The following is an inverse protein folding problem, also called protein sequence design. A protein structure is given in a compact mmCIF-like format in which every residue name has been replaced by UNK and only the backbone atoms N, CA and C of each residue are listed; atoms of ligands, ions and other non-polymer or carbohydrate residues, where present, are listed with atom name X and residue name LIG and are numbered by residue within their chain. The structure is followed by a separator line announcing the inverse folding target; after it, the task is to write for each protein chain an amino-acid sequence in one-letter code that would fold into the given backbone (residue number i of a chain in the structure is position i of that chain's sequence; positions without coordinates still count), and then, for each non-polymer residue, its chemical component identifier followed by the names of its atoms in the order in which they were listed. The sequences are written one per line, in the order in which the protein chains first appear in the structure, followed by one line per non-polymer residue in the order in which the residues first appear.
data_IF_824357916722
#
_entry.id   IF_824357916722
#
_cell.length_a   1.000
_cell.length_b   1.000
_cell.length_c   1.000
_cell.angle_alpha   90.00
_cell.angle_beta   90.00
_cell.angle_gamma   90.00
#
_symmetry.space_group_name_H-M   'P 1'
#
loop_
_entity.id
_entity.type
_entity.pdbx_description
1 polymer ?
#
# COMPACT_ATOMS: atom_id res chain seq x y z
N UNK A 1 34.37 4.54 -9.27
CA UNK A 1 33.96 4.13 -7.64
C UNK A 1 33.32 2.49 -8.36
N UNK A 2 33.72 1.61 -7.34
CA UNK A 2 32.89 0.11 -7.61
C UNK A 2 31.26 0.14 -6.87
N UNK A 3 30.76 -0.35 -7.90
CA UNK A 3 29.40 -0.19 -7.64
C UNK A 3 29.17 -1.79 -6.24
N UNK A 4 28.73 -1.17 -5.40
CA UNK A 4 28.29 -1.44 -4.34
C UNK A 4 26.90 -1.60 -4.11
N UNK A 5 26.28 -2.78 -3.40
CA UNK A 5 24.68 -3.12 -3.67
C UNK A 5 24.60 -3.44 -2.70
N UNK A 6 23.18 -4.01 -1.54
CA UNK A 6 22.99 -4.61 -0.79
C UNK A 6 22.77 -5.94 -0.57
N UNK A 7 23.62 -6.57 0.42
CA UNK A 7 23.98 -7.91 0.33
C UNK A 7 22.73 -8.85 0.15
N UNK A 8 22.67 -9.57 -0.85
CA UNK A 8 21.11 -10.65 -1.06
C UNK A 8 21.42 -11.35 -0.20
N UNK A 9 19.73 -11.45 -0.19
CA UNK A 9 19.36 -12.58 0.79
C UNK A 9 19.36 -13.95 0.95
N UNK A 10 20.87 -14.66 1.69
CA UNK A 10 20.89 -15.78 1.69
C UNK A 10 21.14 -16.66 3.07
N UNK A 11 19.94 -16.28 3.44
CA UNK A 11 19.37 -17.06 4.89
C UNK A 11 19.93 -15.85 6.24
N UNK A 12 19.67 -16.44 7.36
CA UNK A 12 19.91 -15.52 8.92
C UNK A 12 21.73 -15.37 8.97
N UNK A 13 22.50 -15.88 7.94
CA UNK A 13 23.87 -16.14 8.26
C UNK A 13 24.21 -14.15 7.41
N UNK A 14 22.99 -13.79 6.65
CA UNK A 14 23.25 -12.55 5.77
C UNK A 14 22.59 -12.03 6.45
N UNK A 15 22.25 -11.82 7.61
CA UNK A 15 21.56 -10.52 8.44
C UNK A 15 21.79 -10.18 9.32
N UNK A 16 22.91 -9.24 9.80
CA UNK A 16 23.84 -9.12 11.04
C UNK A 16 22.97 -8.03 12.16
N UNK A 17 23.70 -7.35 13.03
CA UNK A 17 23.67 -7.24 13.86
C UNK A 17 23.35 -5.49 13.45
N UNK A 18 22.54 -4.84 13.42
CA UNK A 18 22.70 -3.30 13.12
C UNK A 18 23.09 -2.28 14.16
N UNK A 19 24.14 -1.35 13.88
CA UNK A 19 24.94 -0.94 14.55
C UNK A 19 24.09 -0.16 15.55
N UNK A 20 22.96 0.95 15.29
CA UNK A 20 21.96 1.61 15.91
C UNK A 20 20.89 1.18 16.75
N UNK A 21 20.50 0.15 16.65
CA UNK A 21 19.41 -0.54 17.46
C UNK A 21 19.66 -1.80 18.39
N UNK A 22 21.27 -2.39 17.69
CA UNK A 22 21.39 -3.71 18.27
C UNK A 22 20.79 -4.93 18.12
N UNK A 23 19.69 -5.20 16.91
CA UNK A 23 18.95 -5.96 16.94
C UNK A 23 19.48 -7.05 15.92
N UNK A 24 19.47 -8.06 16.23
CA UNK A 24 20.46 -9.20 15.50
C UNK A 24 19.67 -9.52 14.47
N UNK A 25 20.35 -10.10 13.41
CA UNK A 25 19.46 -9.88 11.91
C UNK A 25 18.71 -9.06 11.38
N UNK A 26 18.61 -7.98 11.76
CA UNK A 26 18.06 -6.77 11.20
C UNK A 26 18.58 -5.89 10.04
N UNK A 27 20.10 -6.30 10.33
CA UNK A 27 20.89 -5.57 9.08
C UNK A 27 21.68 -5.82 7.99
N UNK A 28 21.50 -5.18 6.95
CA UNK A 28 21.85 -5.75 5.28
C UNK A 28 23.46 -4.96 5.11
N UNK A 29 24.74 -5.84 4.88
CA UNK A 29 25.46 -4.19 4.44
C UNK A 29 25.27 -3.83 2.75
N UNK A 30 26.39 -3.26 2.70
CA UNK A 30 26.71 -2.53 1.57
C UNK A 30 27.96 -3.53 1.24
N UNK A 31 27.74 -4.33 -0.09
CA UNK A 31 28.85 -5.15 -0.49
C UNK A 31 29.34 -5.17 -1.82
N UNK A 32 29.94 -5.52 -2.18
CA UNK A 32 31.00 -4.98 -4.09
C UNK A 32 30.15 -6.68 -4.81
N UNK A 33 31.18 -6.32 -5.91
CA UNK A 33 31.23 -7.29 -7.26
C UNK A 33 31.43 -9.00 -6.39
N UNK A 34 32.26 -8.83 -5.76
CA UNK A 34 32.59 -10.19 -4.92
C UNK A 34 31.73 -10.48 -3.77
N UNK A 35 30.97 -9.89 -2.82
CA UNK A 35 30.16 -10.00 -2.10
C UNK A 35 30.58 -9.51 -0.71
N UNK A 36 31.89 -8.37 -0.74
CA UNK A 36 32.61 -8.50 0.29
C UNK A 36 32.54 -6.65 0.94
N UNK A 37 31.76 -7.55 2.39
CA UNK A 37 31.13 -5.64 3.34
C UNK A 37 31.92 -4.60 2.76
N UNK A 38 31.45 -3.60 3.04
CA UNK A 38 32.38 -2.08 2.84
C UNK A 38 33.03 -2.25 3.86
N UNK A 39 31.92 -1.36 4.74
CA UNK A 39 32.22 -1.79 6.15
C UNK A 39 31.81 -2.42 6.93
N UNK A 40 31.62 -2.48 8.17
CA UNK A 40 30.73 -3.17 9.26
C UNK A 40 29.27 -2.22 9.95
N UNK A 41 29.44 -0.90 9.72
CA UNK A 41 28.62 0.09 9.61
C UNK A 41 27.97 0.65 8.70
N UNK A 42 28.13 0.32 7.59
CA UNK A 42 27.93 0.62 6.04
C UNK A 42 26.37 -0.38 5.49
N UNK A 43 25.64 -0.01 5.77
CA UNK A 43 24.01 -0.96 4.88
C UNK A 43 22.96 -0.30 5.64
N UNK A 44 21.70 -0.88 5.56
CA UNK A 44 20.59 -0.60 5.86
C UNK A 44 19.79 -1.58 6.56
N UNK A 45 19.18 -0.89 8.01
CA UNK A 45 18.30 -1.74 8.49
C UNK A 45 16.96 -2.14 8.13
N UNK A 46 16.68 -2.91 8.33
CA UNK A 46 15.32 -3.69 8.12
C UNK A 46 13.98 -3.19 9.15
N UNK A 47 14.29 -2.15 10.00
CA UNK A 47 13.50 -2.12 11.05
C UNK A 47 12.94 -0.31 10.53
N UNK A 48 12.60 -0.42 9.56
CA UNK A 48 12.41 1.26 8.56
C UNK A 48 12.10 2.08 9.33
N UNK A 49 10.62 1.51 9.88
CA UNK A 49 9.85 3.06 10.49
C UNK A 49 10.16 2.95 12.17
N UNK A 50 11.28 1.79 12.81
CA UNK A 50 11.50 1.58 14.44
C UNK A 50 12.91 2.22 14.14
N UNK A 51 13.48 1.73 13.82
CA UNK A 51 15.51 2.30 13.88
C UNK A 51 15.27 3.21 12.45
N UNK A 52 15.14 3.19 11.36
CA UNK A 52 15.34 3.33 9.84
C UNK A 52 16.55 3.80 9.73
N UNK A 53 17.86 3.08 10.25
CA UNK A 53 19.28 3.08 10.00
C UNK A 53 19.49 2.41 8.55
N UNK A 54 20.02 3.67 8.16
CA UNK A 54 20.30 3.82 6.53
C UNK A 54 22.28 4.06 6.40
N UNK A 55 23.10 3.91 6.39
CA UNK A 55 24.49 4.40 6.49
C UNK A 55 25.54 4.16 4.58
N UNK A 56 25.40 4.63 3.35
CA UNK A 56 25.52 4.27 2.13
C UNK A 56 26.92 4.66 2.16
N UNK A 57 27.42 3.69 0.87
CA UNK A 57 28.79 3.95 0.23
C UNK A 57 29.09 5.15 0.32
N UNK A 58 28.17 5.92 -0.54
CA UNK A 58 28.64 7.56 -0.62
C UNK A 58 28.52 8.68 0.93
N UNK A 59 27.94 8.04 1.62
CA UNK A 59 28.01 8.89 2.62
C UNK A 59 29.34 8.50 3.46
N UNK A 60 29.53 6.63 3.46
CA UNK A 60 30.70 6.53 3.74
C UNK A 60 32.09 6.88 3.20
N UNK A 61 32.40 7.56 2.30
CA UNK A 61 33.17 7.57 1.04
C UNK A 61 33.58 9.32 1.00
N UNK A 62 32.20 9.94 1.56
CA UNK A 62 32.53 11.45 1.62
C UNK A 62 33.08 11.54 3.17
N UNK A 63 33.54 10.46 4.19
CA UNK A 63 33.41 11.03 5.70
C UNK A 63 34.74 10.06 5.80
N UNK A 64 35.06 9.41 4.88
CA UNK A 64 36.50 8.58 4.86
C UNK A 64 36.99 8.97 3.58
N UNK A 65 37.56 10.28 3.01
CA UNK A 65 37.83 10.38 2.16
C UNK A 65 39.46 9.73 1.48
N UNK A 66 39.95 8.96 2.80
CA UNK A 66 41.39 8.02 2.40
C UNK A 66 41.04 6.93 1.96
N UNK A 67 39.62 6.37 2.27
CA UNK A 67 39.20 4.99 1.81
C UNK A 67 38.86 5.42 0.46
N UNK A 68 38.87 6.30 -0.48
CA UNK A 68 39.00 6.28 -1.92
C UNK A 68 39.77 6.02 -2.62
N UNK A 69 40.07 4.65 -3.41
CA UNK A 69 41.00 4.29 -4.03
C UNK A 69 41.57 5.47 -4.97
N UNK A 70 42.72 6.09 -4.61
CA UNK A 70 43.75 7.14 -5.91
C UNK A 70 43.62 6.53 -6.86
N UNK A 71 42.71 6.85 -7.87
CA UNK A 71 43.40 7.29 -9.35
C UNK A 71 41.71 7.88 -9.67
N UNK A 72 42.28 9.15 -10.05
CA UNK A 72 41.54 10.77 -10.38
C UNK A 72 42.82 11.46 -10.46
N UNK A 73 43.43 12.00 -10.83
CA UNK A 73 43.37 12.85 -12.09
C UNK A 73 44.42 13.44 -12.69
N UNK A 74 45.50 12.95 -13.89
CA UNK A 74 46.10 13.99 -15.09
C UNK A 74 45.63 14.38 -15.78
N UNK A 75 45.25 15.63 -15.44
CA UNK A 75 45.34 15.92 -17.40
C UNK A 75 46.18 16.26 -17.93
N UNK A 76 46.40 15.05 -19.24
CA UNK A 76 46.77 15.66 -20.53
C UNK A 76 46.63 14.92 -21.80
N UNK A 77 46.77 14.96 -22.62
CA UNK A 77 46.21 14.91 -23.69
C UNK A 77 46.22 13.40 -24.34
N UNK A 78 45.44 13.32 -25.12
CA UNK A 78 45.75 11.89 -26.63
C UNK A 78 45.90 10.59 -25.96
N UNK A 79 44.69 10.14 -26.35
CA UNK A 79 44.81 8.82 -27.44
C UNK A 79 43.49 7.80 -27.57
N UNK A 80 42.84 8.26 -29.07
CA UNK A 80 41.68 7.25 -29.36
C UNK A 80 42.09 5.65 -29.31
N UNK A 81 41.34 5.33 -28.83
CA UNK A 81 41.36 3.86 -28.74
C UNK A 81 39.76 3.19 -28.41
N UNK A 82 38.64 2.68 -29.20
CA UNK A 82 38.38 1.95 -28.68
C UNK A 82 36.97 1.51 -27.94
N UNK A 83 36.05 1.83 -27.89
CA UNK A 83 34.33 1.98 -26.81
C UNK A 83 34.20 0.83 -27.43
N UNK A 84 34.51 -0.16 -26.09
CA UNK A 84 33.75 -1.89 -26.62
C UNK A 84 32.41 -0.93 -26.04
N UNK A 85 31.56 -1.44 -27.19
CA UNK A 85 30.02 -1.69 -26.98
C UNK A 85 29.88 -2.38 -25.90
N UNK A 86 29.08 -1.69 -24.49
CA UNK A 86 28.37 -2.82 -23.49
C UNK A 86 27.33 -3.57 -24.06
N UNK A 87 27.87 -4.69 -24.46
CA UNK A 87 26.86 -6.00 -25.21
C UNK A 87 25.44 -5.62 -23.52
N UNK A 88 24.15 -5.06 -23.98
CA UNK A 88 23.28 -5.13 -23.43
C UNK A 88 23.00 -6.32 -23.00
N UNK A 89 23.15 -6.82 -22.15
CA UNK A 89 22.49 -8.27 -21.32
C UNK A 89 21.12 -8.17 -21.82
N UNK A 90 20.60 -9.65 -22.44
CA UNK A 90 19.39 -9.54 -23.01
C UNK A 90 18.60 -9.56 -21.82
N UNK A 91 17.16 -8.77 -21.87
CA UNK A 91 16.14 -8.28 -20.98
C UNK A 91 16.01 -10.18 -20.53
N UNK A 92 16.24 -9.64 -19.12
CA UNK A 92 15.80 -11.40 -18.25
C UNK A 92 14.36 -10.86 -18.38
N UNK A 93 13.59 -12.54 -18.76
CA UNK A 93 12.35 -12.51 -18.74
C UNK A 93 11.80 -12.09 -17.11
N UNK A 94 10.79 -11.27 -16.98
CA UNK A 94 9.83 -11.31 -16.00
C UNK A 94 9.26 -12.45 -15.92
N UNK A 95 9.29 -13.04 -14.23
CA UNK A 95 8.89 -13.70 -14.06
C UNK A 95 7.31 -13.43 -13.81
N UNK A 96 6.48 -14.63 -14.04
CA UNK A 96 5.01 -14.63 -13.36
C UNK A 96 4.68 -16.07 -12.48
N UNK A 97 3.55 -15.43 -11.30
CA UNK A 97 3.31 -16.85 -11.09
C UNK A 97 2.14 -17.37 -11.88
N UNK A 98 1.69 -18.37 -12.25
CA UNK A 98 0.36 -19.60 -12.50
C UNK A 98 -0.81 -19.06 -12.06
N UNK A 99 -1.87 -18.89 -13.16
CA UNK A 99 -2.86 -17.84 -11.96
C UNK A 99 -3.73 -18.88 -10.87
N UNK A 100 -3.47 -20.36 -11.70
CA UNK A 100 -3.87 -21.44 -10.63
C UNK A 100 -3.76 -21.34 -9.05
N UNK A 101 -2.79 -20.67 -8.87
CA UNK A 101 -2.55 -20.74 -7.40
C UNK A 101 -3.08 -19.32 -6.81
N UNK A 102 -4.47 -18.38 -7.24
CA UNK A 102 -4.53 -17.80 -6.63
C UNK A 102 -6.40 -18.37 -6.75
N UNK A 103 -6.41 -18.56 -7.82
CA UNK A 103 -7.84 -19.74 -8.01
C UNK A 103 -7.91 -20.95 -6.76
N UNK A 104 -6.89 -21.17 -6.47
CA UNK A 104 -6.94 -22.28 -5.56
C UNK A 104 -6.92 -21.68 -3.77
N UNK A 105 -6.25 -20.96 -3.96
CA UNK A 105 -6.15 -20.03 -2.85
C UNK A 105 -7.20 -19.57 -2.19
N UNK A 106 -8.27 -19.15 -3.06
CA UNK A 106 -8.99 -18.02 -2.74
C UNK A 106 -10.20 -18.62 -2.23
N UNK A 107 -10.44 -17.86 -0.60
CA UNK A 107 -10.81 -18.73 0.55
C UNK A 107 -11.16 -17.67 1.87
N UNK A 108 -12.53 -17.83 2.55
CA UNK A 108 -13.37 -17.17 3.06
C UNK A 108 -12.52 -17.29 4.88
N UNK A 109 -11.27 -18.08 4.49
CA UNK A 109 -10.58 -18.88 5.92
C UNK A 109 -9.65 -18.18 6.41
N UNK A 110 -8.83 -17.17 5.92
CA UNK A 110 -8.45 -15.92 6.68
C UNK A 110 -8.74 -15.65 7.34
N UNK A 111 -7.87 -15.54 8.80
CA UNK A 111 -8.39 -14.31 10.16
C UNK A 111 -8.81 -12.85 9.53
N UNK A 112 -7.89 -12.39 8.07
CA UNK A 112 -8.82 -11.04 8.00
C UNK A 112 -9.75 -11.16 7.77
N UNK A 113 -10.34 -12.00 6.70
CA UNK A 113 -11.78 -12.29 6.15
C UNK A 113 -12.53 -12.46 7.11
N UNK A 114 -12.45 -13.26 8.44
CA UNK A 114 -12.95 -13.32 9.43
C UNK A 114 -13.26 -12.01 10.37
N UNK A 115 -11.96 -11.16 10.27
CA UNK A 115 -12.35 -9.70 10.72
C UNK A 115 -13.46 -8.75 9.95
N UNK A 116 -12.79 -9.00 8.60
CA UNK A 116 -13.71 -8.35 7.90
C UNK A 116 -15.60 -8.52 8.21
N UNK A 117 -15.74 -9.74 8.39
CA UNK A 117 -16.91 -10.46 8.72
C UNK A 117 -17.62 -9.59 9.99
N UNK A 118 -17.03 -9.56 11.07
CA UNK A 118 -17.53 -8.75 12.11
C UNK A 118 -17.63 -7.46 11.96
N UNK A 119 -16.97 -7.10 11.20
CA UNK A 119 -16.98 -5.20 10.72
C UNK A 119 -17.54 -5.19 9.89
N UNK A 120 -17.89 -5.58 8.76
CA UNK A 120 -19.10 -5.96 7.87
C UNK A 120 -20.58 -6.06 8.31
N UNK A 121 -20.49 -7.26 9.19
CA UNK A 121 -21.71 -7.58 9.67
C UNK A 121 -22.32 -6.35 10.41
N UNK A 122 -21.66 -5.72 11.65
CA UNK A 122 -21.61 -4.86 12.34
C UNK A 122 -22.34 -3.29 11.44
N UNK A 123 -22.10 -3.07 10.55
CA UNK A 123 -21.91 -1.93 9.61
C UNK A 123 -23.24 -2.05 8.83
N UNK A 124 -23.53 -3.50 8.01
CA UNK A 124 -24.06 -3.57 6.48
C UNK A 124 -25.66 -4.55 6.98
N UNK A 125 -25.20 -5.53 8.45
CA UNK A 125 -26.28 -6.58 8.92
C UNK A 125 -26.15 -7.36 7.94
N UNK A 126 -27.65 -7.60 7.38
CA UNK A 126 -27.96 -8.80 6.56
C UNK A 126 -27.06 -8.81 4.81
N UNK A 127 -26.67 -7.34 4.66
CA UNK A 127 -26.06 -7.02 3.29
C UNK A 127 -24.43 -7.61 3.38
N UNK A 128 -24.28 -7.91 4.51
CA UNK A 128 -22.78 -7.64 4.63
C UNK A 128 -21.95 -9.21 4.00
N UNK A 129 -22.74 -10.15 3.37
CA UNK A 129 -22.63 -11.16 2.72
C UNK A 129 -22.38 -10.96 1.44
N UNK A 130 -23.00 -10.22 1.07
CA UNK A 130 -23.08 -9.53 -0.74
C UNK A 130 -21.85 -8.31 -0.60
N UNK A 131 -21.65 -8.30 0.37
CA UNK A 131 -20.16 -7.40 -0.06
C UNK A 131 -19.01 -7.66 0.25
N UNK A 132 -18.78 -8.75 1.24
CA UNK A 132 -18.11 -9.65 1.43
C UNK A 132 -17.46 -10.63 0.39
N UNK A 133 -18.51 -11.48 -0.18
CA UNK A 133 -18.78 -11.65 -1.79
C UNK A 133 -17.75 -10.94 -2.74
N UNK A 134 -17.86 -10.12 -2.67
CA UNK A 134 -17.94 -8.81 -3.94
C UNK A 134 -16.56 -8.72 -3.18
N UNK A 135 -15.88 -8.47 -2.16
CA UNK A 135 -14.75 -7.98 -2.05
C UNK A 135 -13.64 -9.72 -1.87
N UNK A 136 -14.42 -10.43 -2.09
CA UNK A 136 -13.68 -11.98 -2.36
C UNK A 136 -13.08 -11.95 -3.39
N UNK A 137 -13.72 -11.44 -4.05
CA UNK A 137 -14.21 -12.39 -5.61
C UNK A 137 -13.19 -10.84 -6.57
N UNK A 138 -13.62 -9.51 -5.94
CA UNK A 138 -12.86 -8.05 -6.94
C UNK A 138 -11.00 -8.50 -6.33
N UNK A 139 -10.83 -8.46 -5.26
CA UNK A 139 -9.37 -8.49 -4.82
C UNK A 139 -8.74 -9.99 -4.98
N UNK A 140 -9.34 -10.63 -5.36
CA UNK A 140 -9.03 -12.40 -5.51
C UNK A 140 -8.50 -12.83 -3.88
N UNK A 141 -8.96 -12.35 -2.92
CA UNK A 141 -8.54 -12.65 -1.66
C UNK A 141 -8.39 -14.10 -1.52
N UNK A 142 -6.75 -14.32 -0.86
CA UNK A 142 -6.44 -16.46 -0.92
C UNK A 142 -6.20 -16.00 0.72
N UNK A 143 -6.14 -17.11 1.04
CA UNK A 143 -5.88 -17.96 2.57
C UNK A 143 -5.16 -18.99 2.62
N UNK A 144 -3.88 -19.03 3.18
CA UNK A 144 -3.01 -20.00 3.93
C UNK A 144 -3.98 -20.95 4.92
N UNK A 145 -3.08 -22.24 4.89
CA UNK A 145 -3.55 -23.42 5.77
C UNK A 145 -3.73 -23.03 7.24
N UNK A 146 -2.79 -21.89 7.73
CA UNK A 146 -2.50 -21.43 9.33
C UNK A 146 -3.33 -19.94 9.40
N UNK A 147 -4.29 -19.76 8.31
CA UNK A 147 -5.41 -18.75 8.22
C UNK A 147 -4.80 -17.70 8.06
N UNK A 148 -3.60 -17.00 7.53
CA UNK A 148 -3.05 -15.75 6.58
C UNK A 148 -3.68 -15.68 5.63
N UNK A 149 -3.72 -14.01 5.41
CA UNK A 149 -4.38 -13.99 3.93
C UNK A 149 -3.16 -13.87 2.94
N UNK A 150 -3.66 -13.88 1.56
CA UNK A 150 -2.93 -13.86 0.54
C UNK A 150 -3.10 -12.10 -0.14
N UNK A 151 -2.85 -11.55 -0.19
CA UNK A 151 -2.85 -10.09 -1.08
C UNK A 151 -2.05 -10.34 -2.69
N UNK A 152 -2.84 -11.26 -3.42
CA UNK A 152 -2.35 -10.71 -4.82
C UNK A 152 -1.78 -9.75 -5.43
N UNK A 153 -1.12 -9.60 -6.12
CA UNK A 153 -0.20 -8.44 -7.29
C UNK A 153 -0.57 -8.86 -8.24
N UNK A 154 -1.56 -8.61 -8.92
CA UNK A 154 -2.04 -8.88 -10.37
C UNK A 154 -2.11 -7.61 -10.94
N UNK A 155 -1.34 -7.87 -12.41
CA UNK A 155 -1.45 -6.21 -13.07
C UNK A 155 -2.17 -5.79 -13.95
N UNK A 156 -2.45 -4.40 -14.47
CA UNK A 156 -3.95 -4.72 -15.34
C UNK A 156 -3.81 -5.45 -16.51
N UNK A 157 -2.95 -6.61 -17.08
CA UNK A 157 -3.00 -7.56 -18.27
C UNK A 157 -3.40 -8.65 -17.22
N UNK A 158 -3.73 -8.91 -16.63
CA UNK A 158 -4.15 -9.92 -15.31
C UNK A 158 -3.43 -11.29 -15.01
N UNK A 159 -1.79 -10.52 -15.46
CA UNK A 159 -0.54 -11.53 -14.89
C UNK A 159 -0.36 -11.53 -13.61
N UNK A 160 -0.21 -12.24 -13.10
CA UNK A 160 0.14 -12.48 -11.57
C UNK A 160 1.61 -12.49 -11.21
N UNK A 161 1.76 -11.26 -10.31
CA UNK A 161 3.48 -10.52 -10.16
C UNK A 161 4.01 -11.61 -8.83
N UNK A 162 3.32 -11.30 -7.91
CA UNK A 162 3.41 -12.14 -6.69
C UNK A 162 2.12 -12.08 -5.70
N UNK A 163 2.46 -12.92 -4.58
CA UNK A 163 1.06 -12.49 -3.50
C UNK A 163 2.28 -12.33 -1.98
N UNK A 164 1.59 -11.35 -1.19
CA UNK A 164 1.86 -10.95 0.23
C UNK A 164 1.42 -11.77 0.88
N UNK A 165 1.90 -12.54 1.63
CA UNK A 165 1.37 -13.63 2.82
C UNK A 165 1.14 -12.79 4.01
N UNK A 166 0.06 -12.74 5.14
CA UNK A 166 0.18 -11.36 6.40
C UNK A 166 -0.73 -12.20 7.16
N UNK A 167 -0.46 -12.46 8.21
CA UNK A 167 -1.29 -12.90 9.36
C UNK A 167 -1.88 -11.55 10.14
N UNK A 168 -3.22 -11.26 10.51
CA UNK A 168 -4.05 -10.26 10.86
C UNK A 168 -5.05 -11.47 12.53
N UNK A 169 -4.65 -10.58 13.34
CA UNK A 169 -5.72 -11.03 14.32
C UNK A 169 -7.29 -10.95 14.20
N UNK A 170 -8.11 -11.86 13.97
CA UNK A 170 -9.76 -11.74 13.57
C UNK A 170 -10.52 -10.81 14.56
N UNK A 171 -10.20 -10.43 15.80
CA UNK A 171 -11.17 -10.15 16.49
C UNK A 171 -10.77 -8.64 16.24
N UNK A 172 -9.57 -8.03 16.01
CA UNK A 172 -9.62 -6.16 16.45
C UNK A 172 -8.62 -5.81 15.08
N UNK A 173 -8.38 -7.08 13.77
CA UNK A 173 -7.78 -6.53 12.43
C UNK A 173 -6.72 -5.88 12.53
N UNK A 174 -5.59 -6.14 13.66
CA UNK A 174 -4.29 -5.94 13.80
C UNK A 174 -3.55 -6.92 13.07
N UNK A 175 -2.47 -6.49 12.75
CA UNK A 175 -1.71 -6.84 11.88
C UNK A 175 -0.48 -7.53 13.26
N UNK A 176 -0.44 -9.27 12.77
CA UNK A 176 0.61 -9.91 13.73
C UNK A 176 1.95 -9.89 13.06
N UNK A 177 2.69 -9.30 13.83
CA UNK A 177 4.32 -8.93 13.55
C UNK A 177 4.44 -10.30 14.62
N UNK A 178 4.82 -11.30 13.94
CA UNK A 178 5.23 -12.52 14.58
C UNK A 178 6.59 -12.03 14.74
N UNK A 179 7.22 -12.83 16.11
CA UNK A 179 8.76 -12.56 16.81
C UNK A 179 9.87 -12.37 15.39
N UNK A 180 11.16 -13.00 15.98
CA UNK A 180 12.23 -12.98 15.47
C UNK A 180 12.92 -13.57 14.04
N UNK A 181 11.80 -13.53 13.66
CA UNK A 181 11.86 -13.30 11.81
C UNK A 181 10.31 -12.66 10.90
N UNK A 182 10.85 -12.11 10.32
CA UNK A 182 9.55 -11.14 9.91
C UNK A 182 9.10 -12.09 9.26
N UNK A 183 7.55 -11.38 9.90
CA UNK A 183 5.97 -11.95 10.12
C UNK A 183 5.37 -11.72 8.45
N UNK A 184 6.25 -11.27 7.64
CA UNK A 184 5.49 -10.84 6.12
C UNK A 184 6.21 -12.11 5.49
N UNK A 185 5.35 -13.24 4.52
CA UNK A 185 6.03 -13.92 3.30
C UNK A 185 5.55 -14.15 2.22
N UNK A 186 6.05 -13.88 1.30
CA UNK A 186 5.81 -14.07 -0.54
C UNK A 186 5.31 -14.80 -1.12
N UNK A 187 4.59 -15.51 -2.08
CA UNK A 187 4.25 -16.80 -2.55
C UNK A 187 5.61 -16.71 -3.28
N UNK A 188 6.26 -16.01 -4.30
CA UNK A 188 7.27 -16.42 -5.28
C UNK A 188 8.46 -16.80 -3.91
N UNK A 189 8.88 -15.92 -3.30
CA UNK A 189 10.04 -16.60 -2.23
C UNK A 189 9.35 -18.42 -2.02
N UNK A 190 8.07 -19.00 -1.41
CA UNK A 190 7.91 -19.84 -0.79
C UNK A 190 8.03 -20.75 -2.29
N UNK A 191 7.71 -20.24 -3.47
CA UNK A 191 7.36 -21.36 -4.44
C UNK A 191 9.24 -21.57 -5.23
N UNK A 192 9.87 -20.65 -4.46
CA UNK A 192 11.25 -20.74 -5.38
C UNK A 192 11.85 -21.82 -4.34
N UNK A 193 11.55 -21.73 -3.19
CA UNK A 193 12.02 -22.64 -1.99
C UNK A 193 11.82 -24.18 -2.81
N UNK A 194 10.32 -24.22 -2.88
CA UNK A 194 9.53 -25.58 -3.41
C UNK A 194 10.23 -25.90 -4.76
N UNK A 195 11.01 -25.21 -5.59
CA UNK A 195 11.76 -25.54 -6.96
C UNK A 195 10.50 -25.44 -7.80
N UNK A 196 9.65 -24.76 -7.67
CA UNK A 196 8.35 -24.48 -8.70
C UNK A 196 8.94 -23.33 -9.62
N UNK A 197 9.67 -22.24 -9.10
CA UNK A 197 9.83 -21.13 -10.09
C UNK A 197 11.00 -21.41 -9.81
N UNK A 198 11.84 -20.59 -11.32
CA UNK A 198 13.29 -21.29 -11.28
C UNK A 198 13.97 -19.83 -10.71
N UNK A 199 15.39 -20.40 -10.03
CA UNK A 199 15.91 -19.27 -9.58
C UNK A 199 16.28 -17.83 -10.11
N UNK A 200 16.47 -17.84 -11.67
CA UNK A 200 16.88 -16.52 -12.75
C UNK A 200 15.27 -16.00 -12.50
N UNK A 201 13.97 -16.04 -12.16
CA UNK A 201 12.81 -15.79 -11.73
C UNK A 201 13.03 -14.41 -11.02
N UNK A 202 12.50 -13.28 -12.21
CA UNK A 202 12.80 -12.12 -11.80
C UNK A 202 11.22 -11.12 -10.92
N UNK A 203 11.43 -10.48 -9.61
CA UNK A 203 10.24 -10.05 -9.46
C UNK A 203 10.08 -8.80 -9.76
N UNK A 204 8.47 -8.20 -10.53
CA UNK A 204 8.30 -7.47 -10.81
C UNK A 204 6.79 -6.66 -9.82
N UNK A 205 6.97 -5.86 -8.99
CA UNK A 205 5.88 -5.47 -8.30
C UNK A 205 4.64 -4.93 -9.06
N UNK A 206 3.56 -5.26 -9.00
CA UNK A 206 2.80 -3.92 -9.20
C UNK A 206 1.33 -3.78 -8.20
N UNK A 207 0.73 -2.67 -7.68
CA UNK A 207 -0.35 -1.99 -6.80
C UNK A 207 -1.31 -3.21 -6.54
N UNK A 208 -1.31 -3.48 -5.85
CA UNK A 208 -2.62 -4.42 -5.23
C UNK A 208 -3.69 -3.78 -5.93
N UNK A 209 -4.89 -4.59 -6.08
CA UNK A 209 -5.55 -4.11 -7.25
C UNK A 209 -5.74 -3.17 -8.35
N UNK A 210 -4.69 -3.61 -8.47
CA UNK A 210 -4.27 -2.71 -10.40
C UNK A 210 -5.33 -3.22 -11.63
N UNK A 211 -5.33 -5.03 -11.49
CA UNK A 211 -6.09 -5.66 -12.26
C UNK A 211 -7.86 -5.34 -12.16
N UNK A 212 -7.94 -4.46 -11.19
CA UNK A 212 -9.64 -3.90 -11.18
C UNK A 212 -9.50 -2.22 -12.26
N UNK A 213 -8.45 -1.87 -12.69
CA UNK A 213 -8.12 -0.79 -13.05
C UNK A 213 -8.92 -0.71 -14.79
N UNK A 214 -8.60 -2.21 -15.33
CA UNK A 214 -9.31 -2.66 -16.99
C UNK A 214 -10.53 -2.29 -16.82
N UNK A 215 -11.28 -3.09 -15.70
CA UNK A 215 -13.19 -3.12 -15.26
C UNK A 215 -13.90 -1.81 -15.02
N UNK A 216 -13.15 -1.04 -14.53
CA UNK A 216 -13.26 0.53 -14.42
C UNK A 216 -12.60 1.62 -14.63
N UNK A 217 -13.28 1.88 -16.12
CA UNK A 217 -12.29 2.76 -16.61
C UNK A 217 -12.43 4.45 -16.38
N UNK A 218 -13.39 4.52 -15.52
CA UNK A 218 -14.49 5.90 -15.29
C UNK A 218 -14.20 6.53 -13.50
N UNK A 219 -14.16 5.28 -12.98
CA UNK A 219 -14.11 5.36 -11.25
C UNK A 219 -12.70 6.18 -10.98
N UNK A 220 -13.03 6.95 -9.93
CA UNK A 220 -11.96 7.47 -9.23
C UNK A 220 -10.88 6.43 -8.50
N UNK A 221 -9.65 6.44 -8.77
CA UNK A 221 -8.94 5.56 -8.03
C UNK A 221 -8.48 6.20 -6.74
N UNK A 222 -8.42 5.12 -5.56
CA UNK A 222 -7.91 5.82 -4.36
C UNK A 222 -7.12 4.41 -4.31
N UNK A 223 -5.53 5.31 -3.45
CA UNK A 223 -4.21 5.30 -3.41
C UNK A 223 -3.88 4.98 -1.85
N UNK A 224 -3.98 3.81 -0.88
CA UNK A 224 -3.39 3.73 0.11
C UNK A 224 -2.32 2.54 0.15
N UNK A 225 -1.43 3.13 1.49
CA UNK A 225 -0.54 2.05 1.87
C UNK A 225 -0.76 0.81 2.04
N UNK A 226 -1.62 0.41 2.78
CA UNK A 226 -1.84 -1.34 3.04
C UNK A 226 -2.77 -1.65 2.26
N UNK A 227 -2.77 -3.05 2.04
CA UNK A 227 -3.67 -3.34 1.50
C UNK A 227 -5.00 -4.04 2.30
N UNK A 228 -5.04 -3.80 3.35
CA UNK A 228 -6.14 -3.98 4.56
C UNK A 228 -7.33 -2.82 4.01
N UNK A 229 -6.17 -1.28 3.97
CA UNK A 229 -6.58 -0.21 3.69
C UNK A 229 -7.45 -0.19 2.81
N UNK A 230 -7.27 -0.99 1.34
CA UNK A 230 -7.72 -0.91 0.22
C UNK A 230 -8.85 -1.54 0.48
N UNK A 231 -8.93 -2.79 0.85
CA UNK A 231 -10.37 -3.77 0.98
C UNK A 231 -11.46 -3.42 2.12
N UNK A 232 -10.76 -3.12 3.21
CA UNK A 232 -11.58 -1.99 3.88
C UNK A 232 -12.58 -0.59 3.11
N UNK A 233 -11.98 0.03 2.41
CA UNK A 233 -11.72 1.41 1.75
C UNK A 233 -13.27 1.04 0.83
N UNK A 234 -12.67 -0.19 0.15
CA UNK A 234 -13.55 -1.03 -0.89
C UNK A 234 -15.26 -1.29 -0.55
N UNK A 235 -14.99 -1.86 0.68
CA UNK A 235 -16.19 -2.44 1.32
C UNK A 235 -17.24 -0.76 1.70
N UNK A 236 -16.71 -0.18 2.06
CA UNK A 236 -17.32 1.61 2.48
C UNK A 236 -17.69 2.36 1.50
N UNK A 237 -17.20 2.46 0.31
CA UNK A 237 -16.82 3.38 -0.14
C UNK A 237 -16.33 2.32 -1.95
N UNK A 238 -17.89 1.61 -2.16
CA UNK A 238 -17.57 0.99 -3.15
C UNK A 238 -17.49 1.75 -5.07
N UNK A 239 -17.72 3.10 -5.01
CA UNK A 239 -17.79 4.27 -6.29
C UNK A 239 -16.47 4.44 -6.96
N UNK A 240 -15.72 4.11 -5.58
CA UNK A 240 -14.00 4.25 -6.19
C UNK A 240 -13.42 2.59 -6.38
N UNK A 241 -11.90 2.77 -7.26
CA UNK A 241 -11.05 1.66 -7.48
C UNK A 241 -10.39 2.20 -6.01
N UNK A 242 -10.04 1.40 -5.61
CA UNK A 242 -8.85 1.17 -4.24
C UNK A 242 -7.75 0.35 -4.72
N UNK A 243 -6.75 1.04 -4.91
CA UNK A 243 -5.58 0.09 -4.62
C UNK A 243 -4.25 0.50 -3.51
N UNK A 244 -3.46 -0.22 -3.20
CA UNK A 244 -2.65 -0.22 -2.51
C UNK A 244 -1.02 -0.56 -2.93
N UNK A 245 -0.47 0.58 -2.31
CA UNK A 245 1.16 0.53 -2.79
C UNK A 245 2.17 -0.92 -2.37
N UNK A 246 1.33 -1.07 -0.70
CA UNK A 246 2.07 -2.27 -0.48
C UNK A 246 2.95 -1.75 0.29
N UNK A 247 3.12 -0.63 1.20
CA UNK A 247 3.77 0.26 1.93
C UNK A 247 4.71 1.23 1.44
N UNK A 248 4.82 2.17 2.76
CA UNK A 248 5.24 3.65 2.34
C UNK A 248 6.08 4.46 1.26
N UNK A 249 7.40 3.11 1.48
CA UNK A 249 8.46 3.48 0.52
C UNK A 249 8.00 3.11 -1.16
N UNK A 250 7.11 2.42 -1.39
CA UNK A 250 7.00 1.74 -2.31
C UNK A 250 5.68 2.53 -3.68
N UNK A 251 5.73 3.93 -3.59
CA UNK A 251 5.61 4.82 -4.32
C UNK A 251 6.28 5.07 -4.69
N UNK A 252 6.76 3.92 -6.17
CA UNK A 252 7.89 4.64 -7.19
C UNK A 252 7.34 4.71 -8.14
N UNK A 253 7.20 5.69 -9.19
CA UNK A 253 6.83 6.67 -10.09
C UNK A 253 6.79 5.32 -11.49
N UNK A 254 7.75 4.86 -11.72
CA UNK A 254 7.23 3.68 -12.46
C UNK A 254 6.17 1.97 -12.38
N UNK A 255 5.86 2.49 -10.77
CA UNK A 255 5.00 1.81 -10.91
C UNK A 255 3.38 2.67 -10.17
N UNK A 256 3.22 3.91 -11.02
CA UNK A 256 2.59 4.54 -10.58
C UNK A 256 1.74 4.89 -12.13
N UNK A 257 2.86 4.73 -12.93
CA UNK A 257 2.49 4.79 -14.71
C UNK A 257 1.24 3.96 -14.78
N UNK A 258 0.93 3.29 -14.65
CA UNK A 258 -0.12 2.69 -14.79
C UNK A 258 -1.87 3.92 -14.29
N UNK A 259 -1.68 4.25 -13.55
CA UNK A 259 -2.70 5.46 -13.22
C UNK A 259 -2.69 6.89 -14.18
N UNK A 260 -1.62 6.83 -15.46
CA UNK A 260 -2.07 7.28 -16.31
C UNK A 260 -3.21 7.82 -16.84
N UNK A 261 -3.49 9.42 -16.81
CA UNK A 261 -4.67 9.53 -17.25
C UNK A 261 -5.83 9.79 -16.88
N UNK A 262 -5.52 8.69 -15.16
CA UNK A 262 -7.00 9.09 -14.04
C UNK A 262 -6.96 10.21 -13.38
N UNK A 263 -7.86 9.96 -12.51
CA UNK A 263 -7.90 10.77 -11.37
C UNK A 263 -7.83 9.67 -9.95
N UNK A 264 -7.05 10.41 -9.08
CA UNK A 264 -6.43 9.83 -8.22
C UNK A 264 -6.34 10.73 -6.65
N UNK A 265 -6.66 10.38 -5.58
CA UNK A 265 -7.39 10.70 -4.54
C UNK A 265 -6.51 9.54 -3.57
N UNK A 266 -5.18 10.28 -2.80
CA UNK A 266 -4.14 9.65 -2.10
C UNK A 266 -5.20 9.74 -0.80
N UNK A 267 -4.81 9.11 0.25
CA UNK A 267 -4.67 8.75 1.54
C UNK A 267 -3.87 7.99 2.14
N UNK A 268 -2.72 8.91 2.85
CA UNK A 268 -1.43 8.91 3.10
C UNK A 268 -1.81 8.47 4.62
N UNK A 269 -1.01 7.42 5.47
CA UNK A 269 -1.27 7.28 6.71
C UNK A 269 -0.50 8.67 7.36
N UNK A 270 -1.13 8.54 8.89
CA UNK A 270 -1.02 9.84 9.63
C UNK A 270 0.62 10.26 9.82
N UNK A 271 1.54 9.71 9.38
CA UNK A 271 3.01 9.74 9.61
C UNK A 271 3.62 10.18 7.91
N UNK A 272 2.81 9.84 7.03
CA UNK A 272 2.80 9.78 5.43
C UNK A 272 2.83 11.02 4.89
N UNK A 273 1.61 11.77 4.93
CA UNK A 273 1.32 12.96 4.85
C UNK A 273 2.26 13.84 4.17
N UNK A 274 3.25 14.57 4.44
CA UNK A 274 4.57 15.70 3.88
C UNK A 274 4.86 14.62 2.51
N UNK A 275 5.17 13.25 3.01
CA UNK A 275 6.12 12.55 2.00
C UNK A 275 5.21 12.64 0.66
N UNK A 276 4.00 12.09 0.84
CA UNK A 276 3.09 11.90 -0.19
C UNK A 276 2.69 13.02 -0.61
N UNK A 277 2.27 13.89 -0.30
CA UNK A 277 1.92 15.30 -1.04
C UNK A 277 3.38 15.59 -1.69
N UNK A 278 4.69 15.84 -1.36
CA UNK A 278 5.47 15.83 -2.06
C UNK A 278 5.66 15.27 -3.23
N UNK A 279 5.49 13.67 -2.93
CA UNK A 279 5.34 12.88 -4.21
C UNK A 279 4.04 12.68 -5.04
N UNK A 280 3.08 13.52 -4.74
CA UNK A 280 1.74 14.21 -5.72
C UNK A 280 2.04 14.68 -6.49
N UNK A 281 3.16 16.02 -6.40
CA UNK A 281 3.40 16.69 -7.07
C UNK A 281 4.41 16.25 -8.15
N UNK A 282 5.10 15.36 -8.41
CA UNK A 282 5.46 14.54 -9.52
C UNK A 282 5.01 13.76 -9.96
N UNK A 283 3.79 13.39 -9.65
CA UNK A 283 2.61 13.04 -10.44
C UNK A 283 1.88 13.59 -11.46
N UNK A 284 2.47 13.90 -12.53
CA UNK A 284 2.47 14.98 -13.46
C UNK A 284 1.20 14.30 -15.00
N UNK A 285 1.49 12.97 -14.88
CA UNK A 285 0.62 11.81 -15.43
C UNK A 285 -0.50 11.82 -15.41
N UNK A 286 -1.43 11.77 -14.08
CA UNK A 286 -2.59 11.80 -13.87
C UNK A 286 -3.09 13.07 -13.03
N UNK A 287 -4.23 13.57 -12.61
CA UNK A 287 -5.11 14.14 -11.59
C UNK A 287 -4.93 13.46 -10.39
N UNK A 288 -3.82 14.25 -9.28
CA UNK A 288 -3.94 14.07 -8.05
C UNK A 288 -4.39 15.05 -7.05
N UNK A 289 -4.90 14.78 -5.99
CA UNK A 289 -5.37 15.18 -4.89
C UNK A 289 -4.84 14.24 -3.91
N UNK A 290 -4.64 15.09 -2.88
CA UNK A 290 -3.98 14.33 -1.32
C UNK A 290 -5.09 14.81 -0.17
N UNK A 291 -5.80 13.54 0.33
CA UNK A 291 -6.61 14.10 1.48
C UNK A 291 -5.83 13.96 2.59
N UNK A 292 -5.91 15.52 3.31
CA UNK A 292 -5.79 15.64 4.83
C UNK A 292 -6.72 14.94 5.69
N UNK A 293 -7.66 14.09 5.60
CA UNK A 293 -8.95 13.81 6.27
C UNK A 293 -7.95 13.10 7.68
N UNK A 294 -7.11 12.76 7.88
CA UNK A 294 -6.75 11.75 8.90
C UNK A 294 -5.50 12.78 9.73
N UNK A 295 -5.07 14.00 9.08
CA UNK A 295 -4.09 15.05 9.45
C UNK A 295 -5.07 15.76 10.48
N UNK A 296 -6.14 16.26 9.74
CA UNK A 296 -7.01 17.11 10.26
C UNK A 296 -8.08 16.57 11.72
N UNK A 297 -8.07 15.30 11.41
CA UNK A 297 -9.10 14.26 12.40
C UNK A 297 -8.26 14.18 13.54
N UNK A 298 -7.55 13.53 12.91
CA UNK A 298 -7.03 12.32 14.10
C UNK A 298 -6.55 12.97 15.19
N UNK A 299 -6.73 12.58 16.75
CA UNK A 299 -6.41 12.63 18.06
C UNK A 299 -4.81 12.70 17.97
N UNK A 300 -4.30 13.58 18.77
CA UNK A 300 -2.80 12.86 19.34
C UNK A 300 -2.33 11.60 19.53
N UNK A 301 -3.18 10.91 20.33
CA UNK A 301 -3.01 9.35 20.47
C UNK A 301 -2.96 8.41 19.14
N UNK A 302 -3.70 8.73 18.18
CA UNK A 302 -4.26 8.29 16.99
C UNK A 302 -2.70 8.90 16.00
N UNK A 303 -2.61 9.90 16.14
CA UNK A 303 -1.40 10.19 15.17
C UNK A 303 0.12 9.39 16.10
N UNK A 304 -0.16 9.59 17.28
CA UNK A 304 0.92 8.61 17.38
C UNK A 304 1.15 6.81 17.64
N UNK A 305 -0.22 6.77 17.26
CA UNK A 305 -0.94 4.66 16.74
C UNK A 305 -0.33 4.70 14.81
N UNK A 306 0.00 6.09 14.57
CA UNK A 306 -0.06 6.05 13.22
C UNK A 306 -0.80 5.31 12.41
N UNK A 307 -1.84 5.36 12.80
CA UNK A 307 -3.32 5.15 12.02
C UNK A 307 -3.28 5.60 10.52
N UNK A 308 -4.29 4.60 9.73
CA UNK A 308 -4.42 4.40 8.40
C UNK A 308 -6.18 5.06 7.97
N UNK A 309 -6.42 5.21 6.98
CA UNK A 309 -7.59 5.41 6.66
C UNK A 309 -8.34 4.42 7.14
N UNK A 310 -8.71 3.07 7.31
CA UNK A 310 -9.51 1.99 7.59
C UNK A 310 -9.12 2.03 9.04
N UNK A 311 -8.15 2.19 10.15
CA UNK A 311 -8.14 2.41 11.07
C UNK A 311 -9.07 3.45 11.55
N UNK A 312 -9.27 4.60 10.78
CA UNK A 312 -10.18 5.85 10.73
C UNK A 312 -11.93 5.25 10.60
N UNK A 313 -11.79 4.53 9.26
CA UNK A 313 -13.05 4.27 9.38
C UNK A 313 -14.02 3.18 10.16
N UNK A 314 -12.81 2.40 10.78
CA UNK A 314 -13.64 1.01 11.70
C UNK A 314 -13.81 1.56 13.37
N UNK A 315 -13.13 2.67 13.43
CA UNK A 315 -13.19 3.81 14.69
C UNK A 315 -14.29 4.62 14.56
N UNK A 316 -14.89 5.02 13.33
CA UNK A 316 -16.38 5.72 13.37
C UNK A 316 -17.22 4.87 12.73
N UNK A 317 -17.27 3.75 12.58
CA UNK A 317 -17.98 2.55 12.30
C UNK A 317 -18.22 1.79 13.89
N UNK A 318 -17.47 1.83 14.93
CA UNK A 318 -16.99 1.51 16.01
C UNK A 318 -17.80 2.19 16.79
N UNK A 319 -18.31 3.54 16.82
CA UNK A 319 -18.61 4.93 18.02
C UNK A 319 -19.89 5.12 16.86
N UNK A 320 -19.93 4.17 15.86
CA UNK A 320 -21.95 4.78 15.34
C UNK A 320 -21.58 5.77 14.36
N UNK A 321 -20.44 6.57 14.43
CA UNK A 321 -20.48 7.93 13.40
C UNK A 321 -20.33 7.97 11.91
N UNK A 322 -20.12 6.41 11.43
CA UNK A 322 -20.36 6.26 9.90
C UNK A 322 -21.20 5.23 10.27
N UNK A 323 -22.69 5.66 9.95
CA UNK A 323 -23.99 5.29 9.58
C UNK A 323 -24.16 4.57 8.56
N UNK A 324 -24.76 3.65 8.26
CA UNK A 324 -24.58 2.60 6.99
C UNK A 324 -25.18 2.92 5.89
N UNK A 325 -25.22 3.28 4.29
CA UNK A 325 -25.60 3.55 3.42
C UNK A 325 -26.93 3.96 3.82
N UNK A 326 -27.40 2.35 4.38
CA UNK A 326 -29.09 2.37 4.55
C UNK A 326 -29.61 3.48 5.79
N UNK A 327 -28.93 3.34 6.63
CA UNK A 327 -29.43 4.31 7.76
C UNK A 327 -28.60 5.84 7.57
N UNK A 328 -27.75 6.26 6.79
CA UNK A 328 -27.63 7.45 5.68
C UNK A 328 -28.84 8.13 5.10
N UNK A 329 -29.47 7.28 4.13
CA UNK A 329 -30.97 7.29 3.53
C UNK A 329 -31.77 7.38 4.37
N UNK A 330 -31.60 6.87 5.72
CA UNK A 330 -33.10 6.87 6.61
C UNK A 330 -33.05 7.89 7.57
N UNK A 331 -31.75 8.75 7.88
CA UNK A 331 -31.43 9.81 8.61
C UNK A 331 -31.74 10.84 7.57
N UNK A 332 -31.22 10.87 6.25
CA UNK A 332 -31.36 11.81 5.44
C UNK A 332 -33.09 11.84 5.04
N UNK A 333 -34.08 10.32 4.82
CA UNK A 333 -35.14 10.54 4.56
C UNK A 333 -35.89 11.20 6.32
N UNK A 334 -35.16 11.29 7.20
CA UNK A 334 -35.77 11.86 8.53
C UNK A 334 -35.80 13.31 8.54
N UNK A 335 -34.46 13.61 7.80
CA UNK A 335 -34.03 14.98 8.20
C UNK A 335 -34.76 16.00 6.93
N UNK A 336 -35.40 15.05 5.64
CA UNK A 336 -36.46 15.44 4.57
C UNK A 336 -37.88 15.57 5.46
N UNK A 337 -38.00 14.71 5.87
CA UNK A 337 -39.94 14.42 6.45
C UNK A 337 -40.03 15.45 7.61
N UNK A 338 -38.91 15.90 8.11
CA UNK A 338 -38.81 17.34 9.01
C UNK A 338 -38.76 18.15 8.44
N UNK A 339 -38.52 18.43 7.13
CA UNK A 339 -38.17 19.44 6.60
C UNK A 339 -39.80 20.12 5.69
N UNK A 340 -40.09 18.67 5.48
CA UNK A 340 -41.04 18.47 4.36
C UNK A 340 -42.37 19.59 5.54
N UNK A 341 -42.60 18.41 6.94
CA UNK A 341 -43.29 19.16 8.04
C UNK A 341 -42.97 20.50 7.87
N UNK A 342 -41.61 21.12 8.03
CA UNK A 342 -41.87 22.50 8.50
C UNK A 342 -42.31 23.76 7.21
N UNK A 343 -41.97 22.92 5.84
CA UNK A 343 -42.36 23.45 4.58
C UNK A 343 -43.29 22.47 3.65
N UNK A 344 -44.27 22.12 3.57
CA UNK A 344 -45.52 21.47 2.47
C UNK A 344 -44.88 21.60 0.81
N UNK A 345 -44.52 22.64 0.57
CA UNK A 345 -44.00 23.27 -0.82
C UNK A 345 -42.79 22.49 -1.27
N UNK A 346 -41.68 21.75 -0.63
CA UNK A 346 -40.72 21.39 -0.37
C UNK A 346 -41.52 19.85 -1.55
N UNK A 347 -42.36 18.57 -0.90
CA UNK A 347 -43.01 17.84 -1.42
C UNK A 347 -43.38 18.37 -2.89
N UNK A 348 -44.13 19.20 -3.40
CA UNK A 348 -44.22 19.76 -4.23
C UNK A 348 -42.80 19.71 -5.69
N UNK A 349 -41.93 20.35 -5.25
CA UNK A 349 -41.07 20.62 -6.03
C UNK A 349 -40.10 19.79 -6.35
N UNK A 350 -39.94 18.51 -5.27
CA UNK A 350 -39.26 16.99 -5.13
C UNK A 350 -40.22 16.41 -6.41
N UNK A 351 -41.63 16.17 -6.45
CA UNK A 351 -41.99 15.44 -6.89
C UNK A 351 -42.26 16.63 -8.95
N UNK A 352 -42.45 17.78 -8.76
CA UNK A 352 -42.34 18.35 -10.22
C UNK A 352 -41.08 18.55 -10.95
N UNK A 353 -39.98 18.28 -10.07
CA UNK A 353 -38.41 17.99 -10.81
C UNK A 353 -38.25 16.47 -10.93
N UNK A 354 -38.72 15.50 -9.93
CA UNK A 354 -38.22 14.03 -10.21
C UNK A 354 -37.22 14.18 -9.40
N UNK A 355 -37.04 14.91 -8.46
CA UNK A 355 -35.55 14.89 -7.26
C UNK A 355 -35.55 13.56 -6.72
N UNK A 356 -34.01 12.99 -6.59
CA UNK A 356 -33.76 11.90 -5.53
C UNK A 356 -32.90 12.37 -4.60
N UNK A 357 -33.34 11.51 -3.40
CA UNK A 357 -32.22 11.85 -2.23
C UNK A 357 -31.24 11.07 -2.53
N UNK A 358 -30.09 11.55 -2.35
CA UNK A 358 -28.36 11.44 -2.30
C UNK A 358 -27.80 11.16 -1.21
N UNK A 359 -28.11 11.76 -0.56
CA UNK A 359 -27.70 11.59 1.45
C UNK A 359 -27.94 12.89 2.19
N UNK A 360 -27.24 13.11 3.19
CA UNK A 360 -27.36 13.99 3.93
C UNK A 360 -26.12 14.81 4.61
N UNK A 361 -25.46 15.68 4.83
CA UNK A 361 -24.39 16.11 5.55
C UNK A 361 -24.62 17.70 6.34
N UNK A 362 -23.89 17.22 7.76
CA UNK A 362 -23.88 18.73 8.31
C UNK A 362 -23.52 19.53 8.12
N UNK A 363 -24.07 20.53 8.23
CA UNK A 363 -24.10 21.94 7.74
C UNK A 363 -21.99 22.70 8.74
N UNK A 364 -21.50 22.56 7.96
CA UNK A 364 -20.23 23.02 8.85
C UNK A 364 -20.65 24.53 9.81
N UNK A 365 -20.28 24.00 11.07
CA UNK A 365 -20.21 25.41 11.57
C UNK A 365 -19.06 26.36 11.66
N UNK A 366 -18.97 27.32 10.22
CA UNK A 366 -18.70 28.51 9.98
C UNK A 366 -18.79 29.81 10.98
N UNK A 367 -19.03 29.93 12.24
CA UNK A 367 -19.19 30.57 12.75
C UNK A 367 -17.64 31.48 12.79
N UNK A 368 -17.50 32.07 11.33
CA UNK A 368 -16.30 33.30 11.58
C UNK A 368 -17.29 34.01 10.37
N UNK A 369 -17.56 35.23 11.50
CA UNK A 369 -18.46 36.59 10.63
C UNK A 369 -18.29 36.78 9.30
N UNK A 370 -18.52 36.73 8.54
CA UNK A 370 -18.70 37.39 7.51
C UNK A 370 -17.77 39.04 7.53
N UNK A 371 -16.55 39.73 6.30
CA UNK A 371 -17.09 40.93 6.45
C UNK A 371 -17.77 41.71 6.25
#
# INVERSE_FOLDING_TARGET
MGNYSLQKYKGTATRHTCPKCGDRHSFVYYVDENNVPLHPSVGRCNHESGCGYHYTPKEYFQEHPEHRTTNDFSFDRQRAEQKKVKQQSKPTAIGYIPPHYVEKSQSERSNFFRFLFTLLTSYYGDKAKEVLKRLLEEYRLGATRDGSVIFWQIDRTGKVRTGKVMQYNPEDGHRIKGGQTSAVNWIHSILKKQRVLAEDWQLSQCLFGEHLLKTHPDKVVVLVESEKSAVIGSAIFPDYVWLATGGKSQMREEKLRVLSGRTVLLFPDADAYAEWKQRAESMYFCKVVVSDIIERNATPKQKEAHIDIADWIIFQIREGKVMSTANHLVEAERILQRMIEKNPVLQKLIDDLDLVLVGASPIGNDDEKPP
#
